data_IF_745305023061
#
_entry.id   IF_745305023061
#
_cell.length_a   1.000
_cell.length_b   1.000
_cell.length_c   1.000
_cell.angle_alpha   90.00
_cell.angle_beta   90.00
_cell.angle_gamma   90.00
#
_symmetry.space_group_name_H-M   'P 1'
#
loop_
_entity.id
_entity.type
_entity.pdbx_description
1 polymer ?
#
# COMPACT_ATOMS: atom_id res chain seq x y z
N UNK A 1 -14.11 14.96 7.33
CA UNK A 1 -13.22 15.22 5.72
C UNK A 1 -13.72 15.91 5.47
N UNK A 2 -14.26 15.57 4.13
CA UNK A 2 -14.38 15.78 2.58
C UNK A 2 -15.69 17.45 2.67
N UNK A 3 -16.28 17.68 3.98
CA UNK A 3 -17.29 18.08 4.27
C UNK A 3 -16.52 19.66 5.53
N UNK A 4 -15.21 19.56 5.60
CA UNK A 4 -14.96 20.20 6.96
C UNK A 4 -14.37 21.14 5.99
N UNK A 5 -14.13 22.69 6.82
CA UNK A 5 -14.02 23.85 6.01
C UNK A 5 -12.39 23.74 5.35
N UNK A 6 -11.93 24.13 4.78
CA UNK A 6 -11.48 24.47 4.24
C UNK A 6 -9.75 25.60 4.71
N UNK A 7 -9.54 25.59 5.65
CA UNK A 7 -8.74 26.79 6.24
C UNK A 7 -7.36 26.10 6.78
N UNK A 8 -7.13 24.87 6.73
CA UNK A 8 -5.59 24.43 6.72
C UNK A 8 -5.64 23.55 8.27
N UNK A 9 -6.72 23.39 9.18
CA UNK A 9 -6.58 22.99 10.63
C UNK A 9 -6.96 21.71 10.53
N UNK A 10 -8.00 21.51 9.27
CA UNK A 10 -8.33 19.85 9.00
C UNK A 10 -7.39 18.85 8.26
N UNK A 11 -6.57 18.01 8.18
CA UNK A 11 -5.69 17.60 7.14
C UNK A 11 -5.60 16.10 7.29
N UNK A 12 -5.94 15.45 5.68
CA UNK A 12 -6.26 13.92 6.21
C UNK A 12 -4.72 13.52 5.93
N UNK A 13 -4.43 12.68 6.72
CA UNK A 13 -3.48 11.22 5.98
C UNK A 13 -3.84 10.35 4.83
N UNK A 14 -3.26 10.82 3.74
CA UNK A 14 -4.00 10.40 2.36
C UNK A 14 -3.39 8.58 2.57
N UNK A 15 -4.70 7.48 1.87
CA UNK A 15 -3.98 6.48 1.91
C UNK A 15 -4.90 6.22 0.62
N UNK A 16 -3.57 4.76 -0.28
CA UNK A 16 -4.43 4.66 -1.53
C UNK A 16 -6.02 4.28 -1.67
N UNK A 17 -6.97 3.99 -0.67
CA UNK A 17 -7.80 3.40 -0.77
C UNK A 17 -9.04 5.10 -0.79
N UNK A 18 -8.30 6.07 -0.38
CA UNK A 18 -9.48 7.17 0.00
C UNK A 18 -8.80 7.53 -1.42
N UNK A 19 -7.45 7.87 -2.43
CA UNK A 19 -7.26 8.78 -3.69
C UNK A 19 -6.58 8.03 -4.57
N UNK A 20 -6.40 6.81 -4.66
CA UNK A 20 -6.29 5.81 -5.81
C UNK A 20 -7.33 4.57 -6.25
N UNK A 21 -7.82 4.02 -5.62
CA UNK A 21 -8.84 2.70 -5.99
C UNK A 21 -9.90 3.12 -5.12
N UNK A 22 -10.40 4.09 -5.22
CA UNK A 22 -12.06 4.44 -4.73
C UNK A 22 -12.86 4.14 -5.46
N UNK A 23 -12.84 3.78 -6.95
CA UNK A 23 -13.92 3.17 -7.42
C UNK A 23 -14.60 1.46 -7.15
N UNK A 24 -13.93 1.45 -6.32
CA UNK A 24 -14.11 -0.48 -5.40
C UNK A 24 -15.45 -0.03 -4.60
N UNK A 25 -15.11 1.32 -4.81
CA UNK A 25 -16.84 1.72 -3.68
C UNK A 25 -17.82 2.44 -4.67
N UNK A 26 -19.04 1.72 -5.03
CA UNK A 26 -20.32 2.56 -6.13
C UNK A 26 -20.56 3.25 -5.94
N UNK A 27 -20.65 3.42 -4.19
CA UNK A 27 -21.40 4.64 -3.49
C UNK A 27 -20.74 5.41 -2.51
N UNK A 28 -20.48 6.54 -3.18
CA UNK A 28 -19.38 7.37 -2.32
C UNK A 28 -20.70 8.73 -2.12
N UNK A 29 -20.52 9.52 -0.56
CA UNK A 29 -21.33 10.72 -0.66
C UNK A 29 -20.59 11.83 -1.01
N UNK A 30 -19.51 11.74 -1.47
CA UNK A 30 -18.62 12.67 -2.16
C UNK A 30 -17.90 12.55 -3.70
N UNK A 31 -17.41 13.20 -4.31
CA UNK A 31 -16.07 12.38 -5.52
C UNK A 31 -14.87 12.75 -5.01
N UNK A 32 -13.78 11.12 -4.50
CA UNK A 32 -12.89 11.77 -3.93
C UNK A 32 -11.42 12.31 -5.17
N UNK A 33 -11.84 12.09 -6.40
CA UNK A 33 -11.09 13.00 -7.05
C UNK A 33 -11.49 14.33 -7.47
N UNK A 34 -11.96 14.92 -6.31
CA UNK A 34 -12.81 16.39 -6.54
C UNK A 34 -12.43 17.01 -4.96
N UNK A 35 -12.32 15.89 -4.04
CA UNK A 35 -12.90 16.23 -2.84
C UNK A 35 -11.35 17.05 -1.86
N UNK A 36 -10.65 16.80 -2.47
CA UNK A 36 -9.04 17.25 -1.85
C UNK A 36 -8.03 17.69 -2.41
N UNK A 37 -7.04 19.20 -2.00
CA UNK A 37 -6.34 19.55 -2.27
C UNK A 37 -5.13 18.45 -1.56
N UNK A 38 -4.49 17.93 -2.62
CA UNK A 38 -3.02 17.35 -1.93
C UNK A 38 -1.75 18.32 -2.17
N UNK A 39 -1.37 18.05 -0.69
CA UNK A 39 -0.54 19.37 -0.40
C UNK A 39 1.12 18.54 -0.83
N UNK A 40 1.32 17.60 -0.46
CA UNK A 40 2.52 16.69 -0.49
C UNK A 40 2.13 14.89 -0.68
N UNK A 41 3.18 14.50 -1.20
CA UNK A 41 3.36 13.26 -1.20
C UNK A 41 4.58 12.92 0.13
N UNK A 42 4.44 12.49 1.27
CA UNK A 42 5.28 12.29 2.18
C UNK A 42 6.16 10.88 1.48
N UNK A 43 5.86 10.03 1.52
CA UNK A 43 6.57 9.18 0.86
C UNK A 43 5.99 7.78 0.71
N UNK A 44 6.77 6.77 -0.05
CA UNK A 44 5.85 5.50 -0.91
C UNK A 44 7.34 4.55 0.20
N UNK A 45 6.23 3.42 0.46
CA UNK A 45 6.42 2.58 1.20
C UNK A 45 6.05 1.08 0.13
N UNK A 46 6.92 0.02 0.20
CA UNK A 46 6.71 -1.46 -0.60
C UNK A 46 6.05 -2.37 0.79
N UNK A 47 5.76 -3.01 -0.13
CA UNK A 47 4.67 -4.47 0.48
C UNK A 47 5.70 -5.20 0.23
N UNK A 48 5.85 -6.10 1.83
CA UNK A 48 6.28 -7.52 1.58
C UNK A 48 4.90 -8.41 1.90
N UNK A 49 5.95 -9.56 0.86
CA UNK A 49 4.69 -10.65 0.99
C UNK A 49 5.33 -11.79 2.04
N UNK A 50 4.50 -11.81 2.78
CA UNK A 50 4.18 -12.75 3.86
C UNK A 50 3.51 -13.86 3.89
N UNK A 51 4.06 -15.10 4.48
CA UNK A 51 3.37 -16.19 4.70
C UNK A 51 3.45 -16.91 5.80
N UNK A 52 2.08 -17.25 6.21
CA UNK A 52 2.40 -18.29 7.44
C UNK A 52 3.26 -19.47 7.72
N UNK A 53 4.23 -19.15 8.24
CA UNK A 53 5.49 -19.98 8.36
C UNK A 53 5.38 -21.86 8.72
N UNK A 54 3.62 -21.99 8.90
CA UNK A 54 3.80 -23.88 8.85
C UNK A 54 3.56 -24.20 7.66
N UNK A 55 3.55 -23.37 6.58
CA UNK A 55 2.99 -23.67 5.16
C UNK A 55 4.46 -23.52 4.80
N UNK A 56 4.97 -24.83 3.47
CA UNK A 56 5.89 -25.06 2.76
C UNK A 56 6.20 -23.99 1.76
N UNK A 57 6.43 -22.51 1.86
CA UNK A 57 6.77 -21.47 1.28
C UNK A 57 7.40 -20.68 1.67
N UNK A 58 8.65 -21.04 0.87
CA UNK A 58 9.98 -19.86 1.07
C UNK A 58 10.31 -19.08 0.16
N UNK A 59 9.36 -18.56 -0.88
CA UNK A 59 9.95 -18.16 -1.88
C UNK A 59 8.59 -18.05 -3.25
N UNK A 60 8.38 -17.01 -3.94
CA UNK A 60 7.28 -16.74 -4.88
C UNK A 60 7.34 -17.46 -5.66
N UNK A 61 8.11 -18.04 -6.21
CA UNK A 61 8.08 -19.45 -6.73
C UNK A 61 7.26 -20.58 -6.20
N UNK A 62 7.11 -20.90 -4.72
CA UNK A 62 6.84 -21.93 -4.38
C UNK A 62 5.43 -21.14 -3.65
N UNK A 63 5.15 -20.10 -3.84
CA UNK A 63 4.00 -20.03 -3.18
C UNK A 63 2.92 -19.71 -4.51
N UNK A 64 3.35 -19.53 -5.98
CA UNK A 64 3.22 -19.80 -7.20
C UNK A 64 2.72 -21.18 -7.41
N UNK A 65 3.83 -21.95 -6.86
CA UNK A 65 3.26 -23.43 -7.56
C UNK A 65 2.38 -23.74 -6.32
N UNK A 66 2.29 -23.68 -5.22
CA UNK A 66 1.57 -24.40 -4.22
C UNK A 66 -0.39 -23.29 -4.46
N UNK A 67 -0.26 -22.39 -5.02
CA UNK A 67 -1.30 -21.86 -4.89
C UNK A 67 -1.82 -22.68 -6.15
N UNK A 68 -1.01 -22.52 -7.34
CA UNK A 68 -1.99 -23.19 -8.30
C UNK A 68 -2.21 -25.06 -8.04
N UNK A 69 -1.33 -25.64 -7.52
CA UNK A 69 -1.74 -26.79 -7.07
C UNK A 69 -2.94 -26.90 -6.07
N UNK A 70 -3.50 -26.00 -5.44
CA UNK A 70 -4.48 -25.78 -4.20
C UNK A 70 -5.35 -24.49 -4.68
N UNK A 71 -6.05 -24.73 -5.91
CA UNK A 71 -6.38 -23.18 -6.66
C UNK A 71 -8.07 -23.07 -5.36
N UNK A 72 -7.68 -21.64 -4.97
CA UNK A 72 -8.89 -21.01 -4.20
C UNK A 72 -9.04 -21.76 -2.73
N UNK A 73 -7.93 -22.48 -1.94
CA UNK A 73 -7.66 -22.60 -0.93
C UNK A 73 -6.84 -22.27 -0.16
N UNK A 74 -5.94 -21.04 -0.54
CA UNK A 74 -4.95 -20.30 -0.08
C UNK A 74 -6.09 -18.89 0.23
N UNK A 75 -6.15 -17.96 1.56
CA UNK A 75 -6.63 -16.75 1.42
C UNK A 75 -5.74 -15.98 2.03
N UNK A 76 -5.50 -14.92 1.73
CA UNK A 76 -4.74 -13.74 2.25
C UNK A 76 -5.67 -12.70 3.14
N UNK A 77 -5.19 -11.95 4.02
CA UNK A 77 -5.93 -10.93 4.76
C UNK A 77 -5.19 -9.23 4.33
N UNK A 78 -6.31 -8.42 4.21
CA UNK A 78 -5.70 -7.09 3.93
C UNK A 78 -6.29 -6.27 5.03
N UNK A 79 -5.65 -4.82 5.06
CA UNK A 79 -6.57 -3.95 6.03
C UNK A 79 -7.72 -3.49 5.58
N UNK A 80 -8.43 -3.93 4.76
CA UNK A 80 -10.05 -3.52 3.84
C UNK A 80 -9.84 -3.58 2.65
N UNK A 81 -11.16 -3.52 2.11
CA UNK A 81 -11.41 -3.22 0.75
C UNK A 81 -9.92 -1.77 -0.12
N UNK A 82 -9.89 -2.15 -1.30
CA UNK A 82 -9.26 -1.02 -1.86
C UNK A 82 -8.09 -0.16 -0.86
N UNK A 83 -7.57 -1.03 0.15
CA UNK A 83 -6.14 -0.97 1.04
C UNK A 83 -4.84 -1.41 -0.06
N UNK A 84 -3.86 -0.54 0.09
CA UNK A 84 -2.47 -1.14 -1.23
C UNK A 84 -2.31 -2.75 -0.77
N UNK A 85 -2.82 -3.18 0.47
CA UNK A 85 -2.97 -5.06 1.18
C UNK A 85 -3.66 -5.88 0.37
N UNK A 86 -4.44 -4.63 0.03
CA UNK A 86 -5.54 -5.61 -0.74
C UNK A 86 -4.99 -5.36 -2.01
N UNK A 87 -5.15 -4.31 -3.12
CA UNK A 87 -4.74 -4.53 -4.20
C UNK A 87 -3.37 -4.71 -4.37
N UNK A 88 -2.33 -5.14 -4.00
CA UNK A 88 -1.14 -6.02 -4.40
C UNK A 88 -1.19 -7.21 -4.77
N UNK A 89 -1.80 -8.07 -3.80
CA UNK A 89 -2.15 -9.57 -3.83
C UNK A 89 -3.31 -9.52 -5.05
N UNK A 90 -4.02 -8.79 -5.50
CA UNK A 90 -4.79 -8.29 -6.75
C UNK A 90 -3.85 -8.22 -7.88
N UNK A 91 -3.29 -7.75 -7.75
CA UNK A 91 -2.31 -7.29 -8.99
C UNK A 91 -1.38 -8.67 -9.15
N UNK A 92 -0.50 -8.86 -8.08
CA UNK A 92 0.15 -10.44 -8.32
C UNK A 92 -0.78 -11.68 -8.73
N UNK A 93 -1.88 -11.94 -8.47
CA UNK A 93 -3.16 -13.35 -8.59
C UNK A 93 -3.40 -12.74 -10.69
N UNK A 94 -3.18 -11.43 -10.75
CA UNK A 94 -3.61 -11.35 -12.24
C UNK A 94 -2.51 -11.12 -13.13
N UNK A 95 -1.09 -11.12 -12.61
CA UNK A 95 0.09 -10.87 -13.51
C UNK A 95 0.73 -12.60 -13.17
N UNK A 96 0.13 -13.49 -12.69
CA UNK A 96 0.52 -14.71 -12.00
C UNK A 96 -0.43 -15.94 -12.86
N UNK A 97 -1.66 -15.62 -12.96
CA UNK A 97 -3.06 -16.47 -12.72
C UNK A 97 -3.33 -17.24 -11.67
N UNK A 98 -2.87 -17.04 -10.15
CA UNK A 98 -3.26 -18.01 -9.47
C UNK A 98 -4.41 -16.99 -8.75
N UNK A 99 -5.32 -18.33 -7.94
CA UNK A 99 -6.76 -18.10 -7.65
C UNK A 99 -6.23 -18.03 -6.04
N UNK A 100 -6.35 -16.93 -5.18
CA UNK A 100 -6.89 -16.79 -3.23
C UNK A 100 -7.92 -16.35 -2.92
N UNK A 101 -8.27 -16.18 -2.11
CA UNK A 101 -9.56 -15.90 -1.64
C UNK A 101 -8.66 -14.63 -0.99
N UNK A 102 -10.05 -13.56 -0.88
CA UNK A 102 -9.67 -11.99 -0.26
C UNK A 102 -10.55 -12.15 1.39
N UNK A 103 -9.74 -12.00 2.00
CA UNK A 103 -10.04 -12.00 3.26
C UNK A 103 -10.34 -10.30 3.94
N UNK A 104 -11.03 -9.54 3.89
CA UNK A 104 -10.91 -8.19 4.29
C UNK A 104 -11.05 -7.96 5.77
N UNK A 105 -10.34 -7.20 6.47
CA UNK A 105 -10.12 -7.03 7.87
C UNK A 105 -10.49 -5.38 8.01
N UNK A 106 -10.90 -4.99 9.14
CA UNK A 106 -10.41 -3.55 9.73
C UNK A 106 -9.28 -3.31 10.10
N UNK A 107 -8.26 -3.27 9.05
CA UNK A 107 -6.96 -2.73 9.35
C UNK A 107 -6.44 -3.78 9.74
N UNK A 108 -4.65 -3.66 9.18
CA UNK A 108 -3.83 -4.65 9.35
C UNK A 108 -3.64 -5.53 10.48
N UNK A 109 -3.64 -4.95 11.43
CA UNK A 109 -3.60 -5.74 12.87
C UNK A 109 -4.03 -6.65 13.11
N UNK A 110 -5.80 -7.20 12.84
CA UNK A 110 -6.71 -7.98 12.98
C UNK A 110 -6.29 -9.15 11.41
N UNK A 111 -5.92 -8.96 10.49
CA UNK A 111 -5.50 -9.93 9.52
C UNK A 111 -3.89 -10.23 9.89
N UNK A 112 -2.97 -9.34 10.62
CA UNK A 112 -1.55 -10.19 11.10
C UNK A 112 -1.80 -10.80 12.24
N UNK A 113 -2.68 -10.81 12.96
CA UNK A 113 -3.40 -12.04 13.97
C UNK A 113 -3.68 -12.93 13.43
N UNK A 114 -4.38 -13.07 12.73
CA UNK A 114 -4.96 -14.08 11.73
C UNK A 114 -4.18 -14.79 10.72
N UNK A 115 -3.27 -14.43 10.13
CA UNK A 115 -2.11 -14.83 9.39
C UNK A 115 -1.00 -15.69 9.99
N UNK A 116 -0.64 -15.05 11.40
CA UNK A 116 -0.04 -15.60 12.44
C UNK A 116 -0.43 -17.21 13.40
N UNK A 117 -1.89 -17.02 13.13
CA UNK A 117 -3.01 -17.66 13.98
C UNK A 117 -2.94 -18.57 12.56
N UNK A 118 -3.02 -18.66 11.27
CA UNK A 118 -3.09 -19.47 9.65
C UNK A 118 -4.25 -19.68 9.42
N UNK A 119 -5.42 -18.59 9.73
CA UNK A 119 -6.60 -18.29 9.14
C UNK A 119 -7.00 -18.01 7.58
N UNK A 120 -5.73 -17.07 7.49
CA UNK A 120 -5.15 -16.65 6.30
C UNK A 120 -3.83 -17.07 5.99
N UNK A 121 -3.51 -17.71 4.71
CA UNK A 121 -2.16 -18.07 4.74
C UNK A 121 -1.26 -17.34 4.28
N UNK A 122 -1.73 -15.85 3.49
CA UNK A 122 -0.90 -14.91 3.15
C UNK A 122 -1.41 -13.54 3.28
N UNK A 123 -0.28 -12.71 3.17
CA UNK A 123 -0.98 -11.35 3.38
C UNK A 123 0.34 -10.27 2.80
N UNK A 124 0.31 -9.20 2.12
CA UNK A 124 1.10 -8.25 1.56
C UNK A 124 1.27 -7.04 2.18
N UNK A 125 2.16 -6.89 3.21
CA UNK A 125 1.71 -5.75 4.44
C UNK A 125 2.66 -4.84 4.06
N UNK A 126 2.34 -3.84 4.41
CA UNK A 126 4.06 -2.40 4.16
C UNK A 126 4.38 -2.97 5.03
N UNK A 127 6.12 -2.73 4.96
CA UNK A 127 7.27 -2.89 5.56
C UNK A 127 7.23 -2.68 6.69
N UNK A 128 6.96 -1.49 7.07
CA UNK A 128 7.33 -1.44 8.75
C UNK A 128 6.49 -1.77 9.53
N UNK A 129 5.24 -2.56 9.32
CA UNK A 129 4.35 -3.21 10.04
C UNK A 129 4.98 -4.62 9.75
N UNK A 130 4.92 -5.22 8.62
CA UNK A 130 5.01 -6.71 8.54
C UNK A 130 7.01 -7.07 8.58
N UNK A 131 7.82 -6.38 8.78
CA UNK A 131 9.35 -6.85 9.47
C UNK A 131 8.99 -7.46 11.02
N UNK A 132 8.23 -6.40 12.08
CA UNK A 132 8.35 -6.60 13.05
C UNK A 132 7.61 -8.19 13.46
N UNK A 133 6.42 -8.62 12.69
CA UNK A 133 6.02 -9.75 12.47
C UNK A 133 7.14 -10.87 12.54
N UNK A 134 6.89 -10.84 11.69
CA UNK A 134 8.68 -12.10 11.38
C UNK A 134 9.41 -12.20 12.48
N UNK A 135 9.81 -11.65 13.52
CA UNK A 135 10.54 -11.52 14.39
C UNK A 135 9.31 -12.78 15.21
N UNK A 136 8.20 -13.17 15.55
CA UNK A 136 7.65 -13.80 16.02
C UNK A 136 8.03 -15.15 15.66
N UNK A 137 8.44 -15.83 14.33
CA UNK A 137 9.08 -16.57 14.23
C UNK A 137 7.23 -17.73 13.12
N UNK A 138 6.34 -16.89 13.68
CA UNK A 138 5.04 -17.32 13.27
C UNK A 138 4.72 -17.17 11.53
N UNK A 139 5.00 -16.13 11.01
CA UNK A 139 5.32 -15.51 9.92
C UNK A 139 6.68 -15.27 9.02
N UNK A 140 6.78 -15.71 8.07
CA UNK A 140 8.01 -15.58 6.99
C UNK A 140 7.80 -14.49 5.77
N UNK A 141 8.18 -13.64 5.97
CA UNK A 141 8.88 -12.73 4.78
C UNK A 141 9.87 -13.54 3.96
N UNK A 142 9.10 -13.60 2.38
CA UNK A 142 9.84 -14.54 1.38
C UNK A 142 9.83 -13.12 0.01
N UNK A 143 9.52 -11.61 0.26
CA UNK A 143 9.76 -10.66 -0.97
C UNK A 143 9.63 -9.59 -0.84
N UNK A 144 9.83 -8.54 -0.93
CA UNK A 144 9.56 -7.27 -1.13
C UNK A 144 8.86 -7.29 -2.96
N UNK A 145 7.91 -5.73 -2.61
CA UNK A 145 7.32 -5.64 -4.19
C UNK A 145 7.35 -4.45 -4.49
N UNK A 146 9.07 -3.71 -4.31
CA UNK A 146 9.37 -2.91 -4.71
C UNK A 146 10.58 -3.36 -6.20
N UNK A 147 10.26 -2.27 -6.73
CA UNK A 147 11.48 -3.25 -8.52
C UNK A 147 13.22 -3.36 -7.70
N UNK A 148 13.34 -2.44 -6.68
CA UNK A 148 14.60 -2.98 -5.88
C UNK A 148 14.67 -3.19 -4.45
N UNK A 149 15.52 -4.30 -3.58
CA UNK A 149 15.81 -4.75 -2.60
C UNK A 149 15.66 -3.35 -1.73
N UNK A 150 15.03 -3.19 -0.48
CA UNK A 150 14.88 -2.61 0.32
C UNK A 150 16.67 -2.51 1.17
N UNK A 151 17.39 -1.27 1.47
CA UNK A 151 18.71 -1.71 1.53
C UNK A 151 18.71 -1.73 3.07
N UNK A 152 17.92 -1.45 4.31
CA UNK A 152 17.90 -2.16 5.43
C UNK A 152 17.32 -3.45 5.24
N UNK A 153 17.00 -4.01 4.56
CA UNK A 153 16.07 -5.44 4.26
C UNK A 153 16.93 -5.80 3.12
N UNK A 154 18.52 -6.10 2.92
CA UNK A 154 18.92 -6.16 1.42
C UNK A 154 18.94 -8.11 1.51
N UNK A 155 18.70 -8.98 2.31
CA UNK A 155 18.71 -10.10 2.44
C UNK A 155 17.08 -10.81 1.93
N UNK A 156 16.08 -10.04 2.06
CA UNK A 156 14.64 -9.99 0.94
C UNK A 156 14.55 -9.71 0.20
N UNK A 157 14.68 -10.92 -0.90
CA UNK A 157 14.19 -10.49 -2.84
C UNK A 157 13.15 -9.75 -2.84
N UNK A 158 13.40 -9.26 -4.12
CA UNK A 158 12.01 -8.51 -4.72
C UNK A 158 11.16 -9.73 -5.50
N UNK A 159 9.75 -9.41 -5.66
CA UNK A 159 8.86 -10.15 -6.42
C UNK A 159 9.01 -10.22 -7.51
N UNK A 160 10.24 -9.16 -8.22
CA UNK A 160 10.54 -9.60 -9.67
C UNK A 160 11.89 -10.12 -9.92
N UNK A 161 12.46 -10.30 -8.97
CA UNK A 161 13.97 -11.36 -9.31
C UNK A 161 13.68 -12.48 -8.59
N UNK A 162 12.45 -12.85 -8.35
CA UNK A 162 12.19 -14.03 -7.92
C UNK A 162 10.68 -14.74 -9.43
N UNK A 163 10.95 -14.37 -10.99
CA UNK A 163 10.09 -14.88 -11.91
C UNK A 163 9.20 -13.85 -12.25
N UNK A 164 8.75 -12.76 -12.06
CA UNK A 164 8.14 -11.47 -12.22
C UNK A 164 8.56 -10.13 -12.63
N UNK A 165 9.31 -10.17 -13.63
CA UNK A 165 10.34 -9.40 -13.94
C UNK A 165 9.30 -7.71 -13.92
N UNK A 166 8.20 -7.46 -14.46
CA UNK A 166 7.37 -6.57 -14.53
C UNK A 166 6.45 -5.89 -13.33
N UNK A 167 6.35 -6.64 -12.07
CA UNK A 167 5.59 -6.48 -11.06
C UNK A 167 6.26 -5.72 -10.21
N UNK A 168 5.19 -4.96 -9.74
CA UNK A 168 5.91 -3.69 -9.12
C UNK A 168 4.70 -3.14 -8.16
N UNK A 169 4.48 -2.91 -6.77
CA UNK A 169 3.73 -2.04 -6.06
C UNK A 169 4.64 -1.51 -5.22
N UNK A 170 4.16 -0.10 -5.04
CA UNK A 170 4.14 0.81 -3.96
C UNK A 170 3.34 1.38 -3.36
N UNK A 171 3.04 1.57 -2.06
CA UNK A 171 2.09 2.30 -1.77
C UNK A 171 2.43 3.62 -1.55
N UNK A 172 1.16 4.67 -1.98
CA UNK A 172 2.09 6.14 -1.53
C UNK A 172 0.94 6.51 -0.36
N UNK A 173 1.78 7.45 0.28
CA UNK A 173 1.09 8.36 1.21
C UNK A 173 1.30 9.63 1.30
N UNK A 174 0.17 10.68 1.22
CA UNK A 174 0.15 12.29 1.30
C UNK A 174 -0.26 12.80 2.44
N UNK A 175 -0.27 13.89 2.75
CA UNK A 175 -1.19 14.74 3.37
C UNK A 175 -1.77 15.72 2.42
N UNK A 176 -3.07 16.04 2.51
CA UNK A 176 -4.03 16.42 1.32
C UNK A 176 -5.36 17.78 2.54
N UNK A 177 -5.79 18.28 2.26
CA UNK A 177 -7.08 19.31 3.03
C UNK A 177 -8.10 19.03 2.17
N UNK A 178 -9.40 19.33 2.63
CA UNK A 178 -10.72 19.51 1.73
C UNK A 178 -10.63 20.47 1.17
N UNK A 179 -11.00 20.66 -0.24
CA UNK A 179 -11.31 21.41 -1.63
C UNK A 179 -10.70 22.85 -1.20
N UNK A 180 -10.54 23.25 -1.99
CA UNK A 180 -10.84 25.04 -2.05
C UNK A 180 -9.79 25.36 -0.73
N UNK A 181 -8.55 24.94 -0.40
CA UNK A 181 -7.69 25.50 0.56
C UNK A 181 -6.89 26.83 -0.08
N UNK A 182 -6.85 27.91 0.75
CA UNK A 182 -6.51 29.03 0.44
C UNK A 182 -5.01 29.14 -0.34
N UNK A 183 -4.37 29.40 -1.52
CA UNK A 183 -3.40 28.92 -2.08
C UNK A 183 -1.94 29.43 -1.33
N UNK A 184 -2.10 30.62 -0.07
CA UNK A 184 -1.08 31.02 0.65
C UNK A 184 -1.09 29.93 1.33
N UNK A 185 -2.34 29.21 2.34
CA UNK A 185 -1.94 28.40 3.18
C UNK A 185 -1.46 27.22 2.64
N UNK A 186 -2.24 26.78 1.44
CA UNK A 186 -1.83 25.52 0.76
C UNK A 186 -0.03 25.52 0.57
N UNK A 187 0.22 26.82 -0.06
CA UNK A 187 1.66 26.79 -0.13
C UNK A 187 3.17 26.67 0.91
N UNK A 188 2.15 27.43 1.94
CA UNK A 188 2.99 27.10 3.70
C UNK A 188 3.07 25.68 3.93
N UNK A 189 1.70 25.02 4.06
CA UNK A 189 1.81 24.10 4.67
C UNK A 189 2.44 23.34 3.77
N UNK A 190 2.48 23.15 2.25
CA UNK A 190 2.95 22.05 1.49
C UNK A 190 4.91 22.62 1.82
N UNK A 191 5.41 23.56 1.76
CA UNK A 191 6.50 23.59 1.71
C UNK A 191 7.04 23.49 3.35
N UNK A 192 6.29 23.94 4.36
CA UNK A 192 6.83 23.16 5.95
C UNK A 192 6.91 22.00 5.96
N UNK A 193 6.37 21.12 5.10
CA UNK A 193 5.81 19.55 5.21
C UNK A 193 6.90 19.34 4.44
N UNK A 194 7.16 19.74 3.28
CA UNK A 194 8.53 19.51 2.50
C UNK A 194 9.96 19.30 3.20
N UNK A 195 10.31 20.39 3.82
CA UNK A 195 10.96 20.28 4.66
C UNK A 195 11.13 19.55 6.00
N UNK A 196 10.62 18.76 6.55
CA UNK A 196 10.45 18.16 7.74
C UNK A 196 10.37 16.75 6.74
N UNK A 197 9.95 16.14 6.05
CA UNK A 197 9.96 15.25 4.75
C UNK A 197 11.65 14.83 4.32
N UNK A 198 12.19 16.26 3.84
CA UNK A 198 13.73 15.97 3.41
C UNK A 198 14.69 16.59 5.15
N UNK A 199 14.09 16.55 6.38
CA UNK A 199 14.96 16.73 7.23
C UNK A 199 15.81 14.97 7.81
N UNK A 200 17.42 15.23 8.14
CA UNK A 200 18.22 14.28 8.22
C UNK A 200 17.56 13.18 9.24
N UNK A 201 16.76 13.61 10.71
CA UNK A 201 16.24 13.06 11.30
C UNK A 201 15.37 12.10 10.82
N UNK A 202 14.09 12.48 9.81
CA UNK A 202 12.92 11.88 9.60
C UNK A 202 13.56 10.81 8.56
N UNK A 203 14.43 11.23 7.76
CA UNK A 203 15.34 10.36 6.35
C UNK A 203 15.64 9.24 6.95
N UNK A 204 16.75 9.60 7.81
CA UNK A 204 17.11 8.23 9.01
C UNK A 204 16.40 7.24 8.93
N UNK A 205 15.33 7.86 9.77
CA UNK A 205 14.20 6.91 10.63
C UNK A 205 13.31 6.07 9.53
N UNK A 206 13.23 7.14 8.08
CA UNK A 206 12.27 6.10 7.32
C UNK A 206 13.51 5.47 6.39
N UNK A 207 14.44 5.45 6.42
CA UNK A 207 15.35 4.06 5.51
C UNK A 207 15.04 3.11 6.57
N UNK A 208 15.61 3.01 7.87
CA UNK A 208 15.65 2.08 8.98
C UNK A 208 13.82 1.09 8.68
N UNK A 209 12.72 2.08 7.97
CA UNK A 209 11.34 1.42 8.02
C UNK A 209 11.44 1.16 6.42
N UNK A 210 12.07 1.57 5.74
CA UNK A 210 12.16 1.07 4.31
C UNK A 210 10.74 1.68 3.72
N UNK A 211 10.61 3.61 3.83
CA UNK A 211 10.23 4.20 3.33
C UNK A 211 11.20 5.29 2.77
N UNK A 212 10.63 5.17 1.74
CA UNK A 212 11.57 6.24 0.47
C UNK A 212 10.08 7.77 0.88
N UNK A 213 11.23 8.62 1.34
CA UNK A 213 10.62 9.72 1.07
C UNK A 213 10.47 10.35 -0.25
N UNK A 214 9.35 11.41 -0.48
CA UNK A 214 8.81 11.61 -1.81
C UNK A 214 8.79 13.76 -1.61
N UNK A 215 8.06 14.11 -1.00
CA UNK A 215 7.98 15.50 -0.49
C UNK A 215 7.54 16.31 -1.48
N UNK A 216 7.72 17.26 -1.92
CA UNK A 216 7.51 18.15 -3.10
C UNK A 216 6.34 18.97 -3.10
N UNK A 217 6.17 19.43 -4.16
CA UNK A 217 5.09 20.68 -4.42
C UNK A 217 3.57 20.05 -4.53
N UNK A 218 2.27 20.77 -3.83
CA UNK A 218 0.71 20.54 -4.36
C UNK A 218 1.05 20.38 -5.44
N UNK A 219 1.45 20.89 -6.33
CA UNK A 219 0.99 20.42 -7.88
C UNK A 219 1.05 18.97 -8.57
N UNK A 220 3.00 19.01 -8.45
CA UNK A 220 3.11 17.70 -8.18
C UNK A 220 2.76 16.16 -7.51
N UNK A 221 2.31 16.55 -6.47
CA UNK A 221 1.23 15.72 -5.60
C UNK A 221 -0.09 15.19 -6.71
N UNK A 222 -0.61 15.91 -6.75
CA UNK A 222 -1.50 16.38 -7.49
C UNK A 222 -1.59 15.33 -8.55
N UNK A 223 -0.81 15.60 -9.40
CA UNK A 223 -0.13 14.92 -10.82
C UNK A 223 -0.15 13.58 -10.45
N UNK A 224 1.00 13.24 -9.41
CA UNK A 224 1.05 11.67 -9.33
C UNK A 224 -0.28 11.05 -8.45
N UNK A 225 -1.10 11.87 -7.34
CA UNK A 225 -2.09 11.14 -7.09
C UNK A 225 -2.97 10.74 -8.50
N UNK A 226 -3.31 11.85 -9.57
CA UNK A 226 -4.40 11.41 -10.67
C UNK A 226 -3.69 10.02 -11.36
N UNK A 227 -2.09 10.48 -11.77
CA UNK A 227 -1.36 8.78 -12.09
C UNK A 227 -1.87 7.62 -11.39
N UNK A 228 -1.80 7.92 -10.19
CA UNK A 228 -2.00 6.56 -9.28
C UNK A 228 -3.58 6.14 -9.16
N UNK A 229 -3.93 6.83 -9.36
CA UNK A 229 -6.01 6.88 -9.17
C UNK A 229 -6.21 6.59 -10.90
N UNK A 230 -5.83 6.70 -11.55
CA UNK A 230 -5.88 5.76 -13.20
C UNK A 230 -5.42 4.48 -13.00
N UNK A 231 -4.17 4.40 -12.46
CA UNK A 231 -3.16 2.82 -12.62
C UNK A 231 -4.07 2.14 -11.48
N UNK A 232 -4.92 2.70 -10.38
CA UNK A 232 -5.37 1.68 -9.44
C UNK A 232 -6.39 1.41 -9.52
N UNK A 233 -7.42 2.55 -10.01
CA UNK A 233 -9.16 2.31 -10.26
C UNK A 233 -9.01 1.74 -11.44
N UNK A 234 -7.89 1.07 -12.57
CA UNK A 234 -8.07 0.43 -14.19
C UNK A 234 -7.73 -1.37 -13.57
N UNK A 235 -7.09 -1.39 -12.28
CA UNK A 235 -6.87 -2.60 -11.33
C UNK A 235 -8.03 -2.76 -10.77
N UNK A 236 -8.87 -2.32 -10.43
CA UNK A 236 -9.98 -2.74 -9.63
C UNK A 236 -11.06 -3.06 -10.49
N UNK A 237 -11.75 -2.30 -11.56
CA UNK A 237 -12.17 -2.63 -13.14
C UNK A 237 -12.00 -4.05 -13.36
N UNK A 238 -10.39 -4.02 -13.90
CA UNK A 238 -9.77 -5.45 -14.27
C UNK A 238 -10.36 -6.68 -13.86
N UNK A 239 -10.13 -6.71 -12.57
CA UNK A 239 -10.64 -7.62 -11.27
C UNK A 239 -11.42 -7.83 -11.31
N UNK A 240 -12.70 -6.90 -11.65
CA UNK A 240 -13.93 -7.02 -11.06
C UNK A 240 -14.05 -6.68 -9.61
N UNK A 241 -13.11 -6.14 -9.12
CA UNK A 241 -13.46 -5.79 -7.38
C UNK A 241 -14.93 -4.59 -7.27
N UNK A 242 -15.27 -4.65 -6.18
CA UNK A 242 -16.82 -3.82 -5.99
C UNK A 242 -16.93 -4.40 -4.43
N UNK A 243 -17.31 -3.11 -3.46
CA UNK A 243 -18.23 -3.76 -2.12
C UNK A 243 -19.05 -3.06 -2.01
#
# INVERSE_FOLDING_TARGET
MARSAPDGYTLLFGLPSVQGSYTIYPKLAYDPSKAFDTLTIIGTCPSVVLVNAELPINSIADLIRYAKANPGKLSFGSAGAGAGTHLAPELFMRETGIKMVHVPYKGSSAAATDLMGGQVQVMFENLPTAMPLTKTGRVRAIAVTSRQRVPAYSNLPTVAEQGLPNYEFTAFYTIAAPVGLPADIAKKLSADIDKIVRSPALATRWSELGITPIGGTSAQANEYVRGQAAKLNKLVKDAGLST
#
